data_IF_604298546449
#
_entry.id   IF_604298546449
#
_cell.length_a   1.000
_cell.length_b   1.000
_cell.length_c   1.000
_cell.angle_alpha   90.00
_cell.angle_beta   90.00
_cell.angle_gamma   90.00
#
_symmetry.space_group_name_H-M   'P 1'
#
loop_
_entity.id
_entity.type
_entity.pdbx_description
1 polymer ?
#
# COMPACT_ATOMS: atom_id res chain seq x y z
N UNK A 1 -18.13 5.22 -13.42
CA UNK A 1 -17.60 6.40 -12.14
C UNK A 1 -15.76 6.74 -12.22
N UNK A 2 -15.63 7.74 -11.80
CA UNK A 2 -14.63 7.97 -11.85
C UNK A 2 -14.03 7.75 -10.96
N UNK A 3 -13.09 6.38 -10.45
CA UNK A 3 -12.47 6.23 -9.17
C UNK A 3 -11.13 6.40 -8.87
N UNK A 4 -10.79 6.77 -7.48
CA UNK A 4 -9.25 7.23 -7.40
C UNK A 4 -8.87 5.76 -6.27
N UNK A 5 -7.84 5.14 -5.95
CA UNK A 5 -7.44 4.14 -5.43
C UNK A 5 -6.23 5.03 -4.21
N UNK A 6 -6.69 4.36 -2.86
CA UNK A 6 -5.52 4.46 -2.11
C UNK A 6 -5.17 3.40 -1.39
N UNK A 7 -3.70 2.58 -2.30
CA UNK A 7 -3.24 1.33 -1.08
C UNK A 7 -2.11 2.08 -0.39
N UNK A 8 -2.08 0.93 1.15
CA UNK A 8 -1.52 1.33 2.13
C UNK A 8 -1.09 -0.50 2.27
N UNK A 9 0.41 -0.35 2.42
CA UNK A 9 1.44 -0.87 3.07
C UNK A 9 0.91 -0.04 4.42
N UNK A 10 1.05 -1.56 5.65
CA UNK A 10 0.65 -1.70 7.07
C UNK A 10 1.84 -1.87 7.61
N UNK A 11 2.73 -0.67 8.02
CA UNK A 11 3.52 -1.43 9.12
C UNK A 11 4.69 -0.03 9.13
N UNK A 12 5.56 -0.25 9.82
CA UNK A 12 6.51 1.34 10.62
C UNK A 12 7.40 1.45 9.09
N UNK A 13 7.35 0.61 8.52
CA UNK A 13 8.45 1.06 6.79
C UNK A 13 7.30 1.02 5.65
N UNK A 14 6.23 1.40 6.03
CA UNK A 14 5.05 1.07 4.95
C UNK A 14 4.81 2.15 4.52
N UNK A 15 3.90 2.26 3.90
CA UNK A 15 3.57 3.66 2.67
C UNK A 15 2.32 4.20 2.51
N UNK A 16 1.22 4.78 1.91
CA UNK A 16 -0.05 5.03 1.75
C UNK A 16 0.70 6.05 -0.05
N UNK A 17 -0.02 5.31 -0.55
CA UNK A 17 0.02 5.72 -2.15
C UNK A 17 -1.74 6.05 -2.69
N UNK A 18 -1.94 6.90 -3.15
CA UNK A 18 -3.22 7.16 -3.82
C UNK A 18 -2.92 7.79 -5.03
N UNK A 19 -3.56 6.71 -5.81
CA UNK A 19 -3.09 6.48 -7.52
C UNK A 19 -4.96 7.38 -7.87
N UNK A 20 -4.41 8.69 -8.39
CA UNK A 20 -5.27 9.44 -9.21
C UNK A 20 -5.94 8.42 -10.43
N UNK A 21 -7.25 9.13 -10.77
CA UNK A 21 -8.10 8.74 -11.85
C UNK A 21 -7.36 9.10 -12.85
N UNK A 22 -6.37 10.16 -13.15
CA UNK A 22 -5.81 10.97 -14.48
C UNK A 22 -3.95 10.21 -14.56
N UNK A 23 -3.81 9.09 -13.65
CA UNK A 23 -3.25 8.43 -13.57
C UNK A 23 -1.82 8.97 -12.80
N UNK A 24 -1.89 10.17 -12.04
CA UNK A 24 -0.80 10.59 -11.27
C UNK A 24 -0.73 10.08 -9.96
N UNK A 25 0.69 9.91 -9.58
CA UNK A 25 0.64 9.02 -8.06
C UNK A 25 1.07 9.99 -7.09
N UNK A 26 0.43 10.23 -6.13
CA UNK A 26 1.20 10.50 -4.62
C UNK A 26 1.76 9.55 -3.70
N UNK A 27 2.53 9.54 -2.86
CA UNK A 27 3.14 8.85 -2.19
C UNK A 27 3.74 9.39 -0.95
N UNK A 28 3.06 8.62 0.49
CA UNK A 28 3.87 9.04 1.72
C UNK A 28 4.28 7.55 2.39
N UNK A 29 5.69 7.51 3.04
CA UNK A 29 6.18 7.45 4.27
C UNK A 29 4.77 7.03 5.13
N UNK A 30 5.17 5.98 5.70
CA UNK A 30 3.98 6.10 6.94
C UNK A 30 4.30 6.73 8.20
N UNK A 31 3.64 7.82 8.34
CA UNK A 31 4.30 8.95 9.34
C UNK A 31 4.76 8.42 10.98
N UNK A 32 5.91 8.35 11.37
CA UNK A 32 6.07 8.11 12.34
C UNK A 32 6.68 8.87 13.82
N UNK A 33 6.61 9.01 15.27
CA UNK A 33 6.98 9.37 15.95
C UNK A 33 7.91 8.72 16.73
N UNK A 34 9.02 9.19 16.56
CA UNK A 34 9.75 7.95 17.59
C UNK A 34 9.86 6.57 16.70
N UNK A 35 9.71 6.00 17.61
CA UNK A 35 9.74 3.96 17.51
C UNK A 35 8.08 3.49 16.98
N UNK A 36 6.93 4.59 17.23
CA UNK A 36 5.99 4.23 16.91
C UNK A 36 5.04 4.93 15.58
N UNK A 37 3.81 4.81 15.07
CA UNK A 37 3.44 5.14 14.11
C UNK A 37 2.90 6.09 14.78
N UNK A 38 2.66 7.12 14.00
CA UNK A 38 1.92 8.38 14.30
C UNK A 38 0.60 8.30 13.27
N UNK A 39 -0.87 7.97 14.17
CA UNK A 39 -2.05 7.87 13.72
C UNK A 39 -2.86 8.76 13.20
N UNK A 40 -2.78 10.32 14.36
CA UNK A 40 -3.13 11.08 14.10
C UNK A 40 -2.64 12.00 12.16
N UNK A 41 -1.28 12.39 12.55
CA UNK A 41 -0.50 12.42 10.77
C UNK A 41 -0.76 10.60 9.88
N UNK A 42 -1.11 9.97 10.01
CA UNK A 42 -1.51 9.30 8.96
C UNK A 42 -2.89 9.62 8.90
N UNK A 43 -4.09 9.88 9.70
CA UNK A 43 -5.03 10.14 9.25
C UNK A 43 -5.29 11.19 8.48
N UNK A 44 -4.25 12.35 8.83
CA UNK A 44 -4.79 13.65 8.23
C UNK A 44 -4.35 13.43 6.71
N UNK A 45 -3.03 12.43 6.45
CA UNK A 45 -2.96 12.27 4.90
C UNK A 45 -3.97 11.51 4.27
N UNK A 46 -4.75 10.88 4.64
CA UNK A 46 -5.97 9.99 4.31
C UNK A 46 -7.00 10.46 4.03
N UNK A 47 -7.20 11.52 5.19
CA UNK A 47 -8.33 12.61 5.23
C UNK A 47 -8.45 13.63 3.93
N UNK A 48 -7.09 14.31 4.08
CA UNK A 48 -6.87 15.24 2.27
C UNK A 48 -6.80 14.75 0.78
N UNK A 49 -6.07 13.50 0.99
CA UNK A 49 -6.45 12.34 0.14
C UNK A 49 -7.43 12.57 -0.53
N UNK A 50 -8.72 12.11 0.44
CA UNK A 50 -10.55 11.89 0.43
C UNK A 50 -11.12 12.92 0.40
N UNK A 51 -10.51 14.16 1.02
CA UNK A 51 -10.99 15.36 0.88
C UNK A 51 -10.97 15.89 -0.56
N UNK A 52 -10.00 15.73 -1.52
CA UNK A 52 -9.68 16.19 -2.43
C UNK A 52 -10.25 15.39 -3.61
N UNK A 53 -10.46 13.94 -3.36
CA UNK A 53 -11.36 13.28 -4.16
C UNK A 53 -12.58 13.69 -4.50
N UNK A 54 -13.28 14.08 -3.35
CA UNK A 54 -14.57 14.04 -2.98
C UNK A 54 -14.84 15.55 -3.58
N UNK A 55 -14.26 16.41 -3.39
CA UNK A 55 -14.21 17.74 -4.04
C UNK A 55 -14.45 17.63 -5.81
N UNK A 56 -13.17 16.94 -5.99
CA UNK A 56 -13.34 16.96 -7.52
C UNK A 56 -13.98 15.66 -7.83
N UNK A 57 -14.36 14.57 -7.49
CA UNK A 57 -15.09 13.79 -8.43
C UNK A 57 -16.62 13.51 -7.79
N UNK A 58 -16.78 14.12 -6.75
CA UNK A 58 -18.05 13.88 -5.81
C UNK A 58 -18.30 12.39 -5.28
N UNK A 59 -17.32 11.89 -5.05
CA UNK A 59 -17.59 10.36 -4.76
C UNK A 59 -16.17 10.26 -3.81
N UNK A 60 -16.10 8.76 -3.17
CA UNK A 60 -14.74 8.46 -2.27
C UNK A 60 -14.04 8.17 -2.72
N UNK A 61 -13.14 7.87 -2.71
CA UNK A 61 -11.85 6.49 -3.31
C UNK A 61 -11.88 5.35 -2.54
N UNK A 62 -11.18 4.47 -3.19
CA UNK A 62 -11.47 2.63 -2.43
C UNK A 62 -10.25 2.77 -2.11
N UNK A 63 -9.99 2.73 -0.82
CA UNK A 63 -8.65 2.29 0.23
C UNK A 63 -9.00 0.30 -0.56
N UNK A 64 -7.42 0.20 -0.28
CA UNK A 64 -6.88 -1.47 -0.25
C UNK A 64 -5.96 -1.34 0.43
N UNK A 65 -5.60 -2.20 1.10
CA UNK A 65 -4.29 -2.96 2.20
C UNK A 65 -4.96 -4.25 2.69
N UNK A 66 -3.41 -4.84 3.15
CA UNK A 66 -3.56 -5.97 3.44
C UNK A 66 -4.39 -6.79 4.34
N UNK A 67 -4.99 -7.91 3.84
CA UNK A 67 -5.55 -8.93 5.03
C UNK A 67 -4.76 -9.49 5.69
N UNK A 68 -3.99 -9.23 7.08
CA UNK A 68 -3.38 -9.69 7.31
C UNK A 68 -3.73 -11.46 8.30
N UNK A 69 -2.94 -12.47 8.09
CA UNK A 69 -3.19 -13.90 8.43
C UNK A 69 -2.47 -13.65 9.88
N UNK A 70 -3.18 -15.05 10.25
CA UNK A 70 -2.25 -15.40 11.23
C UNK A 70 -1.16 -15.36 10.57
N UNK A 71 0.15 -15.38 11.25
CA UNK A 71 1.63 -15.91 10.89
C UNK A 71 2.07 -16.60 12.20
N UNK A 72 2.22 -17.71 11.57
CA UNK A 72 2.61 -19.22 12.39
C UNK A 72 4.23 -18.65 12.83
N UNK A 73 5.07 -18.75 14.04
CA UNK A 73 6.26 -18.56 14.12
C UNK A 73 6.22 -17.01 14.59
N UNK A 74 5.64 -15.89 14.04
CA UNK A 74 5.65 -14.64 14.73
C UNK A 74 5.69 -14.41 16.23
N UNK A 75 6.19 -13.84 17.09
CA UNK A 75 6.11 -13.23 17.99
C UNK A 75 4.71 -12.74 18.82
N UNK A 76 4.52 -12.51 20.17
CA UNK A 76 3.34 -12.34 20.29
C UNK A 76 3.15 -10.55 20.42
N UNK A 77 4.21 -10.04 20.43
CA UNK A 77 4.47 -8.77 20.31
C UNK A 77 4.31 -8.08 18.64
N UNK A 78 4.88 -9.19 17.88
CA UNK A 78 4.52 -8.42 16.52
C UNK A 78 3.14 -8.89 15.90
N UNK A 79 2.65 -10.20 16.63
CA UNK A 79 1.08 -10.25 15.89
C UNK A 79 0.06 -9.45 16.60
N UNK A 80 0.45 -8.55 17.56
CA UNK A 80 -0.40 -7.43 18.40
C UNK A 80 0.10 -5.90 17.66
N UNK A 81 1.39 -5.78 17.22
CA UNK A 81 1.84 -4.71 16.76
C UNK A 81 0.72 -4.70 15.51
N UNK A 82 1.07 -5.91 14.37
CA UNK A 82 0.28 -5.91 12.74
C UNK A 82 -1.37 -5.58 13.00
N UNK A 83 -1.98 -6.33 14.57
CA UNK A 83 -3.09 -6.25 14.38
C UNK A 83 -3.64 -5.06 14.95
N UNK A 84 -3.13 -4.38 16.21
CA UNK A 84 -3.58 -3.02 16.43
C UNK A 84 -3.07 -1.92 14.89
N UNK A 85 -2.29 -1.90 13.73
CA UNK A 85 -2.21 -1.24 12.85
C UNK A 85 -3.27 -1.66 11.78
N UNK A 86 -3.39 -2.74 11.84
CA UNK A 86 -4.71 -3.05 10.70
C UNK A 86 -6.15 -2.15 11.61
N UNK A 87 -6.23 -2.45 12.69
CA UNK A 87 -6.95 -2.37 12.98
C UNK A 87 -7.50 -0.65 13.11
N UNK A 88 -6.66 -0.06 13.39
CA UNK A 88 -6.27 1.52 13.24
C UNK A 88 -6.58 2.01 11.45
N UNK A 89 -5.87 1.36 10.60
CA UNK A 89 -6.25 1.87 9.13
C UNK A 89 -7.12 1.51 8.86
N UNK A 90 -8.50 0.09 9.60
CA UNK A 90 -9.58 0.20 9.11
C UNK A 90 -10.62 0.84 9.77
N UNK A 91 -10.53 1.49 10.98
CA UNK A 91 -10.93 2.24 11.73
C UNK A 91 -10.71 3.66 11.02
N UNK A 92 -9.85 4.48 10.46
CA UNK A 92 -9.73 5.29 9.70
C UNK A 92 -10.57 5.37 8.03
N UNK A 93 -10.94 4.52 8.10
CA UNK A 93 -11.48 4.07 6.50
C UNK A 93 -12.92 4.20 6.92
N UNK A 94 -13.38 3.50 8.06
CA UNK A 94 -14.65 3.69 8.69
C UNK A 94 -15.73 5.32 8.76
N UNK A 95 -13.84 5.68 9.87
CA UNK A 95 -14.55 6.85 10.20
C UNK A 95 -14.19 8.07 8.97
N UNK A 96 -13.93 7.73 7.63
CA UNK A 96 -13.71 9.00 6.85
C UNK A 96 -14.92 8.33 5.70
N UNK A 97 -15.44 7.56 6.06
CA UNK A 97 -16.35 6.70 5.20
C UNK A 97 -15.68 6.29 3.83
N UNK A 98 -14.62 6.06 3.44
CA UNK A 98 -13.33 5.95 2.62
C UNK A 98 -14.24 4.43 2.21
N UNK A 99 -15.10 3.43 1.18
CA UNK A 99 -14.94 2.32 1.08
C UNK A 99 -13.87 1.63 0.96
N UNK A 100 -13.78 0.05 1.85
CA UNK A 100 -12.08 -0.12 1.53
C UNK A 100 -12.10 -1.89 1.06
N UNK A 101 -11.13 -2.50 0.62
CA UNK A 101 -11.18 -4.06 0.79
C UNK A 101 -9.63 -4.28 1.70
N UNK A 102 -9.79 -5.60 2.21
CA UNK A 102 -8.73 -6.17 2.30
C UNK A 102 -8.18 -7.22 1.80
N UNK A 103 -7.11 -7.24 1.08
CA UNK A 103 -7.00 -8.76 0.35
C UNK A 103 -5.33 -9.09 0.95
N UNK A 104 -5.53 -11.13 0.54
CA UNK A 104 -4.34 -11.31 0.89
C UNK A 104 -3.08 -10.69 0.38
N UNK A 105 -2.02 -11.01 0.56
CA UNK A 105 -0.84 -10.82 -0.14
C UNK A 105 -0.28 -11.51 -1.37
N UNK A 106 -0.78 -13.20 -1.31
CA UNK A 106 -0.96 -13.85 -2.23
C UNK A 106 -1.69 -13.53 -3.44
N UNK A 107 -2.55 -12.87 -3.13
CA UNK A 107 -3.85 -12.45 -4.03
C UNK A 107 -3.63 -11.55 -5.11
N UNK A 108 -3.20 -10.33 -4.39
CA UNK A 108 -2.62 -9.24 -5.45
C UNK A 108 -1.17 -9.32 -6.03
N UNK A 109 -0.40 -10.22 -5.82
CA UNK A 109 0.72 -10.65 -6.04
C UNK A 109 0.77 -11.25 -7.04
N UNK A 110 -0.34 -12.47 -6.86
CA UNK A 110 -0.46 -13.33 -8.10
C UNK A 110 -0.71 -11.97 -9.79
N UNK A 111 -1.48 -11.78 -9.29
CA UNK A 111 -2.10 -10.65 -9.95
C UNK A 111 -0.78 -9.80 -10.93
N UNK A 112 -0.29 -8.98 -9.78
CA UNK A 112 0.74 -8.30 -10.07
C UNK A 112 1.68 -8.95 -10.86
N UNK A 113 2.28 -9.97 -9.98
CA UNK A 113 3.39 -10.77 -10.53
C UNK A 113 3.32 -11.61 -12.13
N UNK A 114 2.17 -11.47 -12.35
CA UNK A 114 1.87 -11.97 -14.19
C UNK A 114 2.97 -11.49 -15.05
N UNK A 115 3.93 -12.75 -16.05
CA UNK A 115 4.52 -11.78 -16.70
C UNK A 115 6.10 -11.22 -15.90
N UNK A 116 6.01 -11.60 -14.39
CA UNK A 116 7.17 -11.72 -13.95
C UNK A 116 8.23 -12.92 -13.54
N UNK A 117 9.83 -12.77 -13.94
CA UNK A 117 10.11 -14.28 -13.90
C UNK A 117 10.56 -13.80 -12.34
N UNK A 118 10.29 -15.46 -11.87
CA UNK A 118 10.40 -15.82 -10.49
C UNK A 118 11.95 -15.33 -10.42
N UNK A 119 12.01 -14.28 -9.44
CA UNK A 119 13.30 -14.20 -8.35
C UNK A 119 13.34 -15.04 -7.22
N UNK A 120 14.66 -15.67 -6.84
CA UNK A 120 14.92 -16.27 -5.39
C UNK A 120 15.86 -15.30 -4.99
N UNK A 121 15.76 -15.57 -3.54
CA UNK A 121 16.69 -14.80 -2.60
C UNK A 121 18.24 -15.40 -2.97
N UNK A 122 19.24 -14.65 -2.67
CA UNK A 122 20.43 -15.39 -2.94
C UNK A 122 20.55 -16.02 -1.98
N UNK A 123 21.34 -17.66 -2.70
CA UNK A 123 21.69 -18.94 -1.51
C UNK A 123 20.29 -19.71 -0.87
N UNK A 124 19.36 -18.96 -1.33
CA UNK A 124 18.19 -19.50 -0.83
C UNK A 124 17.17 -20.37 -2.18
N UNK A 125 16.20 -20.89 -1.50
CA UNK A 125 15.00 -21.47 -2.33
C UNK A 125 13.75 -20.34 -2.61
N UNK A 126 13.81 -19.52 -1.30
CA UNK A 126 12.69 -18.38 -1.42
C UNK A 126 12.55 -17.66 -2.20
N UNK A 127 11.57 -17.13 -2.69
CA UNK A 127 10.85 -15.99 -3.96
C UNK A 127 11.77 -15.11 -3.25
N UNK A 128 11.95 -14.05 -3.48
CA UNK A 128 12.53 -12.65 -3.52
C UNK A 128 10.94 -11.32 -3.83
N UNK A 129 10.09 -11.89 -3.47
CA UNK A 129 8.59 -10.79 -3.51
C UNK A 129 8.97 -9.45 -3.43
N UNK A 130 9.95 -9.22 -2.49
CA UNK A 130 10.27 -7.71 -2.85
C UNK A 130 10.89 -7.39 -4.27
N UNK A 131 12.01 -7.92 -5.06
CA UNK A 131 12.35 -7.67 -5.92
C UNK A 131 11.77 -7.99 -7.11
N UNK A 132 10.60 -8.52 -6.74
CA UNK A 132 9.38 -8.96 -8.08
C UNK A 132 8.36 -7.80 -8.04
N UNK A 133 8.24 -7.42 -6.58
CA UNK A 133 6.98 -6.41 -7.27
C UNK A 133 7.90 -5.35 -7.45
N UNK A 134 9.21 -5.10 -7.36
CA UNK A 134 9.66 -4.08 -7.90
C UNK A 134 10.01 -3.62 -9.32
N UNK A 135 10.16 -5.17 -9.98
CA UNK A 135 9.74 -5.17 -11.54
C UNK A 135 8.76 -4.95 -11.93
N UNK A 136 7.17 -5.29 -11.41
CA UNK A 136 6.38 -5.51 -11.83
C UNK A 136 5.68 -3.69 -11.41
N UNK A 137 6.40 -3.26 -10.51
CA UNK A 137 5.95 -1.67 -10.50
C UNK A 137 6.44 -0.82 -11.40
N UNK A 138 7.96 -1.50 -12.09
CA UNK A 138 9.12 -0.50 -13.23
C UNK A 138 8.00 -0.96 -14.54
N UNK A 139 7.55 -1.80 -14.49
CA UNK A 139 6.85 -2.54 -15.85
C UNK A 139 5.43 -1.85 -15.67
N UNK A 140 4.91 -1.55 -14.64
CA UNK A 140 3.33 -1.15 -14.70
C UNK A 140 2.99 0.72 -15.25
N UNK A 141 4.37 1.18 -14.35
CA UNK A 141 4.51 2.49 -13.98
C UNK A 141 6.00 2.97 -14.16
N UNK A 142 5.92 2.37 -15.64
CA UNK A 142 7.41 3.30 -16.46
C UNK A 142 7.46 4.64 -16.09
N UNK A 143 8.69 4.98 -15.79
CA UNK A 143 9.12 6.36 -15.28
C UNK A 143 8.44 6.96 -14.00
N UNK A 144 8.09 5.97 -13.41
CA UNK A 144 7.18 6.13 -11.94
C UNK A 144 9.22 5.95 -10.95
N UNK A 145 9.24 7.39 -10.22
CA UNK A 145 10.12 7.51 -9.09
C UNK A 145 9.78 6.65 -8.22
N UNK A 146 10.16 5.29 -7.34
CA UNK A 146 9.66 4.81 -6.47
C UNK A 146 10.57 5.39 -5.35
N UNK A 147 11.41 6.44 -5.01
CA UNK A 147 11.89 7.13 -3.82
C UNK A 147 10.87 8.18 -2.98
N UNK A 148 11.33 7.84 -1.65
CA UNK A 148 10.25 8.05 -1.12
C UNK A 148 10.45 9.86 -0.43
N UNK A 149 11.73 10.22 -0.77
CA UNK A 149 12.35 11.65 -0.64
C UNK A 149 13.55 11.76 -1.73
N UNK A 150 13.78 13.35 -2.31
CA UNK A 150 14.90 13.36 -3.51
C UNK A 150 16.14 12.44 -2.49
N UNK A 151 16.43 12.18 -1.87
CA UNK A 151 17.93 11.99 -1.41
C UNK A 151 18.08 10.46 -0.82
N UNK A 152 16.76 9.60 -1.27
CA UNK A 152 16.42 8.35 -1.08
C UNK A 152 17.38 8.09 -2.70
N UNK A 153 18.01 7.07 -2.48
CA UNK A 153 18.99 6.25 -3.49
C UNK A 153 18.29 4.93 -4.08
N UNK A 154 17.30 4.44 -3.16
CA UNK A 154 17.08 2.97 -3.23
C UNK A 154 15.37 3.19 -3.24
N UNK A 155 14.36 2.57 -4.10
CA UNK A 155 13.39 1.98 -4.53
C UNK A 155 12.78 1.98 -2.94
N UNK A 156 11.96 2.16 -2.61
CA UNK A 156 11.06 2.06 -1.36
C UNK A 156 10.02 0.77 -0.88
N UNK A 157 10.25 -0.02 -0.48
CA UNK A 157 9.81 -1.29 -0.87
C UNK A 157 7.85 -1.25 -0.14
N UNK A 158 7.61 -0.25 0.41
CA UNK A 158 6.17 0.22 0.95
C UNK A 158 5.61 0.70 0.38
N UNK A 159 6.48 1.88 -0.63
CA UNK A 159 5.46 2.67 -1.85
C UNK A 159 5.53 1.39 -2.97
N UNK A 160 5.97 0.71 -3.25
CA UNK A 160 6.20 -0.25 -4.65
C UNK A 160 4.45 -1.27 -3.66
N UNK A 161 4.72 -1.69 -2.75
CA UNK A 161 3.93 -2.30 -2.22
C UNK A 161 2.38 -1.72 -2.31
N UNK A 162 2.22 -1.05 -1.60
CA UNK A 162 0.87 0.33 -1.81
C UNK A 162 0.64 0.61 -3.12
N UNK A 163 1.58 0.98 -4.25
CA UNK A 163 0.93 1.44 -5.50
C UNK A 163 0.74 0.14 -5.91
N UNK A 164 1.10 -0.95 -5.98
CA UNK A 164 0.35 -2.48 -6.85
C UNK A 164 -0.40 -2.66 -6.14
N UNK A 165 -1.16 -2.45 -4.98
CA UNK A 165 -2.18 -3.30 -4.13
C UNK A 165 -3.17 -1.58 -4.65
N UNK A 166 -2.88 -0.68 -4.99
CA UNK A 166 -4.21 0.25 -5.94
C UNK A 166 -3.87 -0.03 -6.72
N UNK A 167 -3.44 -0.37 -7.16
CA UNK A 167 -3.23 -1.06 -9.41
C UNK A 167 -4.06 -2.20 -9.44
N UNK A 168 -3.89 -3.03 -8.80
CA UNK A 168 -4.68 -4.47 -8.63
C UNK A 168 -6.65 -3.85 -7.65
N UNK A 169 -6.75 -2.76 -7.09
CA UNK A 169 -7.99 -2.07 -6.81
C UNK A 169 -9.05 -1.92 -7.67
N UNK A 170 -8.24 -1.30 -8.41
CA UNK A 170 -8.04 -0.78 -10.15
C UNK A 170 -8.94 -1.65 -10.95
N UNK A 171 -7.73 -2.33 -11.49
CA UNK A 171 -7.43 -3.50 -12.48
C UNK A 171 -9.16 -4.50 -11.87
N UNK A 172 -9.87 -4.51 -10.58
CA UNK A 172 -10.67 -5.40 -10.17
C UNK A 172 -12.15 -4.23 -10.25
N UNK A 173 -11.90 -3.65 -10.82
CA UNK A 173 -13.18 -2.20 -10.47
C UNK A 173 -13.61 -2.49 -8.96
N UNK A 174 -12.61 -2.16 -7.99
CA UNK A 174 -13.30 -1.97 -6.90
C UNK A 174 -13.96 -1.08 -5.97
#
# INVERSE_FOLDING_TARGET
>A
MIKGYIGIDIGKKGAIVYQHPDGKIEAYAVPMIKDEVDYAFMYDIIQLMNARHYELYDCHPHMIFEKLGVIFGSSKTTAFSMGHQSGAVEMMAIALRIPYTKIPAKQWQKEMFTGVEEITITGKTARDTKAMALVAAKRLFPGQDFTLTERATKPHDGMVDALLMSEYGKRKGL
#
